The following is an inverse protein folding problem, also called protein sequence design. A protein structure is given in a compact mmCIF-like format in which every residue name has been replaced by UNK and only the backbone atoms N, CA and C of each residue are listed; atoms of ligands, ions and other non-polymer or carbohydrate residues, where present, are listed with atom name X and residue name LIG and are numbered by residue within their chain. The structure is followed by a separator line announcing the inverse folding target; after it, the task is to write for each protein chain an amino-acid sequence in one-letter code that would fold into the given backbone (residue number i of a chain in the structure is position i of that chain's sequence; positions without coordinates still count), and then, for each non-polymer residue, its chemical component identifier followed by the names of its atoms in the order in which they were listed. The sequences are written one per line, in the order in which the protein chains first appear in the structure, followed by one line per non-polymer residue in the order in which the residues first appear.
data_IF_244797016070
#
_entry.id   IF_244797016070
#
_cell.length_a   1.000
_cell.length_b   1.000
_cell.length_c   1.000
_cell.angle_alpha   90.00
_cell.angle_beta   90.00
_cell.angle_gamma   90.00
#
_symmetry.space_group_name_H-M   'P 1'
#
loop_
_entity.id
_entity.type
_entity.pdbx_description
1 polymer ?
#
# COMPACT_ATOMS: atom_id res chain seq x y z
N UNK A 1 15.68 -10.18 44.61
CA UNK A 1 16.07 -9.55 43.40
C UNK A 1 15.59 -10.15 42.15
N UNK A 2 14.88 -11.25 41.91
CA UNK A 2 14.55 -11.46 40.51
C UNK A 2 12.90 -11.08 40.25
N UNK A 3 12.05 -10.57 41.21
CA UNK A 3 10.98 -10.39 40.81
C UNK A 3 10.78 -8.70 40.54
N UNK A 4 12.14 -7.49 41.03
CA UNK A 4 12.09 -6.23 40.69
C UNK A 4 12.88 -6.32 39.08
N UNK A 5 14.04 -7.10 39.15
CA UNK A 5 14.25 -7.11 37.43
C UNK A 5 12.99 -7.73 36.27
N UNK A 6 12.47 -8.89 36.86
CA UNK A 6 11.11 -8.61 35.58
C UNK A 6 10.50 -7.77 35.94
N UNK A 7 9.98 -6.84 37.22
CA UNK A 7 8.73 -5.85 36.76
C UNK A 7 9.79 -4.67 36.19
N UNK A 8 10.79 -4.47 35.89
CA UNK A 8 11.66 -3.83 35.31
C UNK A 8 11.31 -3.72 33.86
N UNK A 9 11.93 -5.45 33.41
CA UNK A 9 11.53 -5.36 32.37
C UNK A 9 10.30 -5.30 31.71
N UNK A 10 9.09 -5.71 32.47
CA UNK A 10 7.64 -5.47 32.25
C UNK A 10 7.25 -3.76 31.80
N UNK A 11 8.00 -2.77 32.46
CA UNK A 11 8.08 -1.81 32.71
C UNK A 11 8.77 -1.47 31.63
N UNK A 12 10.10 -1.53 30.82
CA UNK A 12 10.85 -1.29 29.52
C UNK A 12 9.71 -1.78 28.21
N UNK A 13 9.39 -2.93 28.49
CA UNK A 13 8.31 -3.83 27.36
C UNK A 13 7.27 -2.86 26.96
N UNK A 14 6.49 -2.38 28.44
CA UNK A 14 4.98 -1.85 28.08
C UNK A 14 5.45 -0.44 27.32
N UNK A 15 6.48 0.48 27.85
CA UNK A 15 7.29 1.87 27.54
C UNK A 15 7.12 1.47 26.24
N UNK A 16 8.15 0.67 25.69
CA UNK A 16 8.43 0.28 24.28
C UNK A 16 7.48 -0.04 23.01
N UNK A 17 6.00 -0.50 23.62
CA UNK A 17 5.08 -0.65 22.81
C UNK A 17 3.93 0.08 22.69
N UNK A 18 4.46 1.45 23.45
CA UNK A 18 3.74 2.46 23.36
C UNK A 18 4.27 3.38 23.01
N UNK A 19 5.59 3.77 22.56
CA UNK A 19 6.29 4.15 21.46
C UNK A 19 6.57 3.48 20.10
N UNK A 20 5.67 2.94 19.19
CA UNK A 20 5.35 2.55 18.28
C UNK A 20 4.66 3.64 17.48
N UNK A 21 5.34 4.76 16.83
CA UNK A 21 4.40 5.47 15.61
C UNK A 21 4.22 5.19 14.59
N UNK A 22 5.38 4.26 14.33
CA UNK A 22 5.16 3.50 13.21
C UNK A 22 3.70 2.98 13.06
N UNK A 23 3.17 2.26 14.10
CA UNK A 23 1.81 1.26 13.71
C UNK A 23 0.77 2.12 14.04
N UNK A 24 1.11 3.20 14.19
CA UNK A 24 -0.19 4.24 14.17
C UNK A 24 -0.11 5.29 13.52
N UNK A 25 0.06 5.78 12.22
CA UNK A 25 0.09 5.85 10.98
C UNK A 25 -1.58 6.03 10.65
N UNK A 26 -2.28 6.76 11.10
CA UNK A 26 -3.61 7.33 11.19
C UNK A 26 -3.64 7.93 9.69
N UNK A 27 -3.54 7.18 8.55
CA UNK A 27 -3.19 7.71 7.06
C UNK A 27 -4.16 7.08 6.72
N UNK A 28 -4.86 7.87 5.33
CA UNK A 28 -5.80 7.30 4.88
C UNK A 28 -5.64 7.29 3.45
N UNK A 29 -6.27 6.65 2.25
CA UNK A 29 -5.77 6.71 0.54
C UNK A 29 -6.81 6.62 0.22
N UNK A 30 -7.86 7.76 0.33
CA UNK A 30 -9.23 7.91 0.07
C UNK A 30 -9.83 7.51 -1.62
N UNK A 31 -8.48 7.34 -2.67
CA UNK A 31 -8.34 6.90 -3.97
C UNK A 31 -8.17 5.49 -3.93
N UNK A 32 -8.26 4.60 -2.77
CA UNK A 32 -7.23 3.39 -2.70
C UNK A 32 -8.70 2.36 -1.90
N UNK A 33 -9.12 1.33 -2.51
CA UNK A 33 -8.73 0.62 -3.53
C UNK A 33 -9.71 0.86 -4.96
N UNK A 34 -8.83 1.69 -5.99
CA UNK A 34 -9.51 1.94 -7.09
C UNK A 34 -9.89 1.25 -8.42
N UNK A 35 -11.13 0.46 -8.51
CA UNK A 35 -11.41 -0.14 -9.59
C UNK A 35 -11.19 0.60 -11.06
N UNK A 36 -9.63 -0.33 -11.89
CA UNK A 36 -9.70 -0.08 -13.21
C UNK A 36 -10.45 -0.48 -14.39
N UNK A 37 -11.06 -0.12 -14.33
CA UNK A 37 -11.81 -0.80 -15.61
C UNK A 37 -11.53 -0.84 -16.95
N UNK A 38 -10.79 -1.64 -17.53
CA UNK A 38 -10.35 -1.67 -18.93
C UNK A 38 -11.29 -1.86 -19.52
N UNK A 39 -11.46 -1.34 -21.09
CA UNK A 39 -12.53 -1.90 -22.39
C UNK A 39 -12.02 -3.19 -22.71
N UNK A 40 -12.89 -4.24 -23.48
CA UNK A 40 -12.34 -5.20 -23.92
C UNK A 40 -11.29 -4.84 -25.05
N UNK A 41 -10.40 -5.33 -25.08
CA UNK A 41 -8.49 -4.94 -25.51
C UNK A 41 -8.29 -5.69 -26.72
N UNK A 42 -8.10 -5.94 -27.99
CA UNK A 42 -7.28 -6.45 -28.65
C UNK A 42 -5.81 -6.62 -29.03
N UNK A 43 -5.22 -7.93 -28.60
CA UNK A 43 -3.43 -7.59 -28.07
C UNK A 43 -3.37 -7.87 -29.72
N UNK A 44 -2.72 -7.31 -30.83
CA UNK A 44 -2.25 -7.34 -32.17
C UNK A 44 -0.61 -8.36 -31.91
N UNK A 45 -1.04 -8.92 -32.74
CA UNK A 45 0.01 -10.41 -32.85
C UNK A 45 1.29 -9.97 -33.41
N UNK A 46 1.88 -8.92 -33.58
CA UNK A 46 3.02 -8.15 -33.73
C UNK A 46 3.69 -7.22 -32.97
N UNK A 47 2.61 -7.43 -31.34
CA UNK A 47 3.59 -6.66 -30.32
C UNK A 47 4.10 -7.53 -30.14
N UNK A 48 5.47 -6.82 -30.03
CA UNK A 48 6.80 -7.25 -28.44
C UNK A 48 6.27 -7.54 -27.53
N UNK A 49 6.92 -8.97 -26.70
CA UNK A 49 6.80 -9.46 -25.72
C UNK A 49 7.07 -8.32 -24.74
N UNK A 50 6.60 -8.13 -23.89
CA UNK A 50 7.13 -6.88 -23.19
C UNK A 50 6.73 -5.48 -23.20
N UNK A 51 5.71 -5.20 -24.39
CA UNK A 51 5.28 -3.74 -24.79
C UNK A 51 4.05 -3.79 -23.89
N UNK A 52 3.86 -2.76 -24.00
CA UNK A 52 2.22 -2.04 -23.58
C UNK A 52 1.10 -2.10 -24.65
N UNK A 53 0.19 -2.72 -24.06
CA UNK A 53 -0.64 -3.30 -25.06
C UNK A 53 -1.58 -1.54 -25.14
N UNK A 54 -1.72 -1.34 -26.45
CA UNK A 54 -2.26 -0.09 -26.97
C UNK A 54 -3.72 0.17 -26.52
N UNK A 55 -4.05 1.14 -25.65
CA UNK A 55 -5.12 1.30 -25.21
C UNK A 55 -5.89 0.59 -23.83
N UNK A 56 -4.80 0.50 -22.91
CA UNK A 56 -4.54 -0.33 -22.05
C UNK A 56 -4.11 0.88 -20.75
N UNK A 57 -3.40 1.47 -21.35
CA UNK A 57 -2.90 2.70 -20.26
C UNK A 57 -3.63 3.88 -19.93
N UNK A 58 -3.72 3.34 -19.01
CA UNK A 58 -4.63 4.58 -17.56
C UNK A 58 -4.04 5.18 -16.54
N UNK A 59 -3.77 6.57 -16.76
CA UNK A 59 -3.77 7.34 -15.66
C UNK A 59 -4.39 7.28 -14.41
N UNK A 60 -3.76 6.83 -13.25
CA UNK A 60 -4.76 7.39 -12.02
C UNK A 60 -3.93 8.64 -10.65
N UNK A 61 -5.09 8.80 -10.48
CA UNK A 61 -4.12 10.04 -9.41
C UNK A 61 -4.65 9.06 -8.15
N UNK A 62 -3.97 9.34 -6.76
CA UNK A 62 -3.99 8.45 -5.61
C UNK A 62 -3.40 9.74 -4.97
N UNK A 63 -4.14 10.11 -4.02
CA UNK A 63 -4.06 10.52 -2.60
C UNK A 63 -3.91 10.05 -1.63
N UNK A 64 -2.91 10.68 -0.31
CA UNK A 64 -3.02 10.14 0.64
C UNK A 64 -2.90 10.90 1.75
N UNK A 65 -3.90 10.77 3.45
CA UNK A 65 -3.96 11.96 3.56
C UNK A 65 -3.46 11.26 5.17
N UNK A 66 -2.61 11.96 6.26
CA UNK A 66 -2.17 11.71 7.35
C UNK A 66 -2.12 12.35 8.40
N UNK A 67 -3.33 12.45 9.40
CA UNK A 67 -3.31 13.46 10.69
C UNK A 67 -2.36 14.00 11.33
N UNK A 68 -0.64 13.22 11.29
CA UNK A 68 0.27 13.73 11.79
C UNK A 68 1.15 14.14 10.89
N UNK A 69 1.73 15.17 10.77
CA UNK A 69 2.72 15.94 10.19
C UNK A 69 4.19 15.13 10.24
N UNK A 70 4.49 14.18 10.85
CA UNK A 70 5.73 13.22 10.83
C UNK A 70 5.24 12.54 9.44
N UNK A 71 4.22 11.81 9.69
CA UNK A 71 3.77 11.06 8.08
C UNK A 71 3.63 11.28 7.15
N UNK A 72 3.61 12.90 6.97
CA UNK A 72 3.93 13.43 5.46
C UNK A 72 4.86 13.21 4.79
N UNK A 73 4.65 12.79 3.80
CA UNK A 73 5.74 12.27 2.78
C UNK A 73 6.42 11.34 2.71
N UNK A 74 5.54 9.71 3.76
CA UNK A 74 5.34 8.74 3.56
C UNK A 74 5.28 7.93 2.24
N UNK A 75 5.63 6.86 1.59
CA UNK A 75 5.12 5.98 0.13
C UNK A 75 4.01 5.87 0.26
N UNK A 76 3.22 5.96 -0.62
CA UNK A 76 1.72 5.05 -0.83
C UNK A 76 2.13 3.85 -1.86
N UNK A 77 1.59 2.57 -1.01
CA UNK A 77 1.98 1.28 -1.26
C UNK A 77 0.68 0.87 -1.81
N UNK A 78 0.30 0.43 -2.99
CA UNK A 78 -0.56 0.00 -3.81
C UNK A 78 -0.18 -1.53 -4.17
N UNK A 79 -0.96 -2.59 -3.77
CA UNK A 79 -1.27 -3.82 -4.44
C UNK A 79 -2.30 -3.72 -5.63
N UNK A 80 -2.30 -4.18 -6.75
CA UNK A 80 -3.03 -4.63 -8.04
C UNK A 80 -3.52 -6.03 -6.96
N UNK A 81 -4.51 -5.89 -7.22
CA UNK A 81 -5.81 -6.63 -7.17
C UNK A 81 -6.85 -7.71 -7.74
N UNK A 82 -6.71 -7.27 -9.49
CA UNK A 82 -7.37 -7.72 -10.23
C UNK A 82 -7.12 -9.07 -10.89
N UNK A 83 -8.22 -9.58 -11.47
CA UNK A 83 -8.42 -10.91 -12.57
C UNK A 83 -7.92 -9.84 -13.58
N UNK A 84 -7.35 -11.05 -14.71
CA UNK A 84 -7.25 -11.00 -16.04
C UNK A 84 -7.30 -12.09 -17.08
N UNK A 85 -8.34 -12.42 -17.64
CA UNK A 85 -8.21 -13.90 -18.62
C UNK A 85 -7.91 -13.18 -20.25
N UNK A 86 -7.15 -13.87 -20.63
CA UNK A 86 -6.90 -13.21 -21.95
C UNK A 86 -7.36 -14.33 -22.31
N UNK A 87 -8.27 -14.51 -23.46
CA UNK A 87 -9.21 -15.36 -24.75
C UNK A 87 -8.22 -14.78 -25.88
N UNK A 88 -7.57 -16.43 -25.96
CA UNK A 88 -7.19 -16.69 -27.29
C UNK A 88 -7.57 -16.40 -28.73
#
# INVERSE_FOLDING_TARGET
MQMIKQCFFLLVLGTAALFMPHAKATCTTPDLPKMINVASISVPTTLAVGATIPGTEQSVHVAGHCDQSIDSGLEIVSCYYGTGAGIP
#
